data_IF_423552866102
#
_entry.id   IF_423552866102
#
_cell.length_a   1.000
_cell.length_b   1.000
_cell.length_c   1.000
_cell.angle_alpha   90.00
_cell.angle_beta   90.00
_cell.angle_gamma   90.00
#
_symmetry.space_group_name_H-M   'P 1'
#
loop_
_entity.id
_entity.type
_entity.pdbx_description
1 polymer ?
#
# COMPACT_ATOMS: atom_id res chain seq x y z
N UNK A 1 27.98 -2.80 -5.13
CA UNK A 1 26.76 -2.77 -4.35
C UNK A 1 26.62 -1.47 -3.55
N UNK A 2 26.13 -0.89 -3.51
CA UNK A 2 25.67 0.26 -2.92
C UNK A 2 24.76 0.00 -1.61
N UNK A 3 25.09 -0.54 -0.15
CA UNK A 3 23.71 -0.66 0.44
C UNK A 3 23.24 0.60 0.87
N UNK A 4 21.84 -0.02 1.16
CA UNK A 4 20.78 1.71 0.86
C UNK A 4 21.30 1.84 2.26
N UNK A 5 21.52 3.19 2.67
CA UNK A 5 21.78 3.70 3.89
C UNK A 5 20.56 3.03 5.14
N UNK A 6 21.04 2.94 6.20
CA UNK A 6 20.66 2.71 7.35
C UNK A 6 18.83 3.24 7.71
N UNK A 7 18.94 4.18 7.35
CA UNK A 7 17.29 5.28 7.71
C UNK A 7 16.68 5.20 6.41
N UNK A 8 16.88 4.91 5.72
CA UNK A 8 16.26 4.33 4.18
C UNK A 8 15.62 2.74 5.12
N UNK A 9 16.61 2.10 5.38
CA UNK A 9 15.98 0.86 5.68
C UNK A 9 14.64 0.69 6.82
N UNK A 10 15.29 1.62 7.89
CA UNK A 10 14.04 1.80 9.03
C UNK A 10 13.40 2.59 8.66
N UNK A 11 12.78 3.44 7.50
CA UNK A 11 11.69 4.01 7.37
C UNK A 11 10.73 3.39 6.58
N UNK A 12 11.36 2.31 5.67
CA UNK A 12 10.79 1.75 4.85
C UNK A 12 9.89 0.70 5.99
N UNK A 13 10.89 0.41 7.52
CA UNK A 13 10.46 -0.73 8.23
C UNK A 13 9.40 -0.22 8.96
N UNK A 14 8.76 1.29 9.27
CA UNK A 14 8.23 1.89 10.06
C UNK A 14 7.00 1.93 9.42
N UNK A 15 7.41 2.29 7.82
CA UNK A 15 5.45 2.23 6.88
C UNK A 15 5.17 0.76 6.70
N UNK A 16 5.98 0.17 6.28
CA UNK A 16 5.30 -1.36 6.00
C UNK A 16 4.57 -1.86 7.55
N UNK A 17 5.09 -1.54 8.55
CA UNK A 17 4.17 -2.34 9.99
C UNK A 17 2.96 -1.33 9.98
N UNK A 18 2.57 0.03 9.53
CA UNK A 18 1.33 0.69 9.73
C UNK A 18 0.80 0.28 8.67
N UNK A 19 0.86 -0.06 7.46
CA UNK A 19 0.22 -0.72 6.28
C UNK A 19 -0.10 -2.17 6.38
N UNK A 20 0.65 -2.75 7.34
CA UNK A 20 0.11 -3.91 7.57
C UNK A 20 -0.86 -4.24 8.80
N UNK A 21 -1.12 -2.87 9.60
CA UNK A 21 -2.11 -2.92 10.57
C UNK A 21 -3.03 -2.01 9.84
N UNK A 22 -2.94 -1.28 8.73
CA UNK A 22 -3.97 -0.89 7.94
C UNK A 22 -4.92 -2.00 7.23
N UNK A 23 -3.82 -2.85 6.78
CA UNK A 23 -4.38 -4.00 6.24
C UNK A 23 -5.40 -4.74 7.10
N UNK A 24 -5.02 -5.27 8.14
CA UNK A 24 -6.07 -6.43 9.18
C UNK A 24 -7.41 -5.99 9.06
N UNK A 25 -7.59 -4.13 8.42
CA UNK A 25 -8.70 -3.53 9.14
C UNK A 25 -9.51 -3.50 7.73
N UNK A 26 -8.54 -4.23 7.24
CA UNK A 26 -9.16 -4.01 5.12
C UNK A 26 -8.89 -2.30 4.57
N UNK A 27 -8.37 -1.40 4.87
CA UNK A 27 -8.09 -0.65 4.38
C UNK A 27 -7.19 -0.59 3.25
N UNK A 28 -6.07 -1.25 3.08
CA UNK A 28 -5.36 -1.71 1.72
C UNK A 28 -5.50 -2.28 0.95
N UNK A 29 -5.35 -1.95 -0.15
CA UNK A 29 -5.89 -2.52 -1.41
C UNK A 29 -4.18 -3.22 -2.16
N UNK A 30 -3.38 -2.91 -2.15
CA UNK A 30 -2.48 -4.55 -2.69
C UNK A 30 -1.62 -4.17 -1.26
N UNK A 31 -0.71 -5.25 -1.49
CA UNK A 31 -0.40 -5.56 0.05
C UNK A 31 0.71 -4.53 0.50
N UNK A 32 1.04 -5.09 1.90
CA UNK A 32 1.71 -3.80 2.73
C UNK A 32 3.09 -3.47 1.92
N UNK A 33 4.19 -4.35 1.58
CA UNK A 33 5.17 -4.36 1.27
C UNK A 33 5.39 -3.27 -0.29
N UNK A 34 4.25 -3.52 -1.32
CA UNK A 34 4.43 -2.81 -2.58
C UNK A 34 3.40 -1.72 -2.16
N UNK A 35 2.21 -1.13 -1.32
CA UNK A 35 2.20 0.03 -0.79
C UNK A 35 3.42 0.79 -0.28
N UNK A 36 3.98 0.38 1.18
CA UNK A 36 5.02 1.08 1.70
C UNK A 36 6.04 1.40 0.01
N UNK A 37 6.51 0.64 -0.57
CA UNK A 37 7.18 0.93 -2.00
C UNK A 37 6.43 2.25 -2.93
N UNK A 38 5.60 2.35 -3.15
CA UNK A 38 4.88 3.16 -3.99
C UNK A 38 4.65 4.38 -3.14
N UNK A 39 4.54 4.31 -1.75
CA UNK A 39 4.84 5.71 -0.96
C UNK A 39 6.07 6.17 -0.75
N UNK A 40 6.97 5.46 -0.68
CA UNK A 40 8.19 5.71 -0.45
C UNK A 40 8.98 6.32 -2.25
N UNK A 41 8.37 5.65 -3.38
CA UNK A 41 8.85 6.14 -4.20
C UNK A 41 8.55 7.61 -5.04
N UNK A 42 7.37 7.75 -4.33
CA UNK A 42 6.54 8.73 -4.75
C UNK A 42 6.62 10.24 -3.42
N UNK A 43 7.47 10.02 -2.75
CA UNK A 43 7.89 10.94 -1.57
C UNK A 43 9.21 11.23 -2.24
N UNK A 44 10.36 10.17 -2.71
CA UNK A 44 11.30 10.58 -2.90
C UNK A 44 11.59 11.26 -4.19
N UNK A 45 10.62 10.71 -5.28
CA UNK A 45 10.62 11.64 -6.34
C UNK A 45 10.39 13.17 -6.01
N UNK A 46 9.27 13.53 -5.32
CA UNK A 46 8.74 14.86 -4.86
C UNK A 46 9.73 15.41 -4.63
N UNK A 47 10.65 14.82 -3.27
CA UNK A 47 11.88 15.84 -2.75
C UNK A 47 12.78 15.86 -3.81
N UNK A 48 13.34 15.12 -4.50
CA UNK A 48 13.75 15.27 -5.49
C UNK A 48 13.73 16.25 -6.47
N UNK A 49 12.15 16.07 -7.16
CA UNK A 49 12.02 17.19 -8.08
C UNK A 49 12.14 18.61 -7.02
N UNK A 50 11.97 18.52 -5.97
CA UNK A 50 11.71 20.19 -5.67
C UNK A 50 13.32 20.38 -5.20
N UNK A 51 14.23 19.67 -4.87
CA UNK A 51 15.68 20.15 -4.98
C UNK A 51 16.38 20.26 -6.33
N UNK A 52 15.86 19.70 -7.53
CA UNK A 52 16.70 19.76 -8.36
C UNK A 52 16.31 21.09 -9.46
N UNK A 53 14.59 21.44 -9.06
CA UNK A 53 14.35 22.76 -9.78
C UNK A 53 13.55 23.65 -8.77
N UNK A 54 14.30 24.34 -7.64
CA UNK A 54 13.98 25.26 -7.38
C UNK A 54 12.89 26.66 -7.35
N UNK A 55 13.21 26.77 -8.60
CA UNK A 55 12.65 28.06 -8.99
C UNK A 55 11.06 27.37 -10.38
N UNK A 56 11.09 26.06 -10.38
CA UNK A 56 9.68 25.03 -10.94
C UNK A 56 8.70 24.83 -9.64
N UNK A 57 9.25 24.73 -9.02
CA UNK A 57 8.70 23.95 -7.53
C UNK A 57 7.95 24.95 -6.61
N UNK A 58 7.59 26.39 -7.18
CA UNK A 58 6.82 27.05 -6.56
C UNK A 58 5.77 26.72 -6.01
N UNK A 59 5.11 25.74 -6.58
CA UNK A 59 3.58 24.93 -6.61
C UNK A 59 3.93 24.00 -4.82
N UNK A 60 3.61 24.78 -3.87
CA UNK A 60 3.41 23.85 -3.01
C UNK A 60 2.15 22.81 -2.72
N UNK A 61 1.31 22.80 -3.39
CA UNK A 61 0.10 21.82 -3.92
C UNK A 61 0.71 20.72 -4.61
N UNK A 62 2.04 20.61 -5.40
CA UNK A 62 2.50 19.06 -6.00
C UNK A 62 2.19 17.92 -4.59
N UNK A 63 2.88 18.02 -3.60
CA UNK A 63 3.65 17.29 -2.84
C UNK A 63 1.60 16.44 -2.10
N UNK A 64 0.97 17.51 -2.15
CA UNK A 64 -0.54 17.10 -1.25
C UNK A 64 -0.93 16.51 -2.67
N UNK A 65 -0.85 16.64 -4.25
CA UNK A 65 -1.62 15.85 -5.68
C UNK A 65 -1.02 14.64 -5.37
N UNK A 66 0.15 14.65 -5.13
CA UNK A 66 1.04 13.41 -5.48
C UNK A 66 0.35 12.46 -4.33
N UNK A 67 0.24 13.13 -3.68
CA UNK A 67 0.04 12.06 -1.93
C UNK A 67 -1.15 11.38 -2.10
N UNK A 68 -2.43 12.32 -2.74
CA UNK A 68 -3.64 11.96 -2.59
C UNK A 68 -3.86 10.58 -3.51
N UNK A 69 -2.81 11.05 -4.75
CA UNK A 69 -3.28 10.56 -5.96
C UNK A 69 -2.63 8.81 -5.45
N UNK A 70 -1.35 8.83 -4.42
CA UNK A 70 -0.76 7.74 -3.85
C UNK A 70 -2.02 6.76 -3.02
N UNK A 71 -2.32 7.82 -2.77
CA UNK A 71 -3.31 7.15 -1.27
C UNK A 71 -4.81 6.80 -1.93
N UNK A 72 -5.22 7.26 -2.82
CA UNK A 72 -6.28 6.79 -3.81
C UNK A 72 -6.01 5.68 -4.30
N UNK A 73 -4.93 5.51 -5.03
CA UNK A 73 -4.28 4.01 -5.32
C UNK A 73 -4.22 2.63 -4.54
N UNK A 74 -3.23 3.11 -3.05
CA UNK A 74 -2.96 2.13 -1.90
C UNK A 74 -4.71 2.10 -0.97
N UNK A 75 -5.19 3.09 -1.12
CA UNK A 75 -6.23 2.73 0.13
C UNK A 75 -7.37 2.16 -0.54
N UNK A 76 -8.33 1.67 0.47
CA UNK A 76 -9.70 1.41 -0.53
C UNK A 76 -10.88 2.67 -0.03
N UNK A 77 -11.46 2.40 -1.34
CA UNK A 77 -12.53 3.66 -1.40
C UNK A 77 -13.05 4.53 -0.19
N UNK A 78 -14.08 3.42 0.67
CA UNK A 78 -14.59 3.58 1.72
C UNK A 78 -13.79 4.42 3.05
N UNK A 79 -12.08 4.49 2.57
CA UNK A 79 -11.50 5.37 3.87
C UNK A 79 -11.24 6.71 2.69
N UNK A 80 -10.78 6.48 1.21
CA UNK A 80 -10.24 7.43 0.17
C UNK A 80 -12.14 8.92 0.43
N UNK A 81 -12.87 7.76 0.18
CA UNK A 81 -14.23 8.82 0.10
C UNK A 81 -14.71 9.49 1.28
N UNK A 82 -13.93 9.74 2.09
CA UNK A 82 -13.87 10.71 3.06
C UNK A 82 -12.86 12.36 2.90
N UNK A 83 -12.41 11.71 2.33
CA UNK A 83 -11.17 13.22 1.32
C UNK A 83 -12.28 13.58 0.26
N UNK A 84 -12.97 13.67 -0.74
CA UNK A 84 -13.52 13.92 -1.80
C UNK A 84 -15.16 13.31 -1.40
N UNK A 85 -16.56 14.42 -1.41
CA UNK A 85 -17.77 14.29 -1.76
C UNK A 85 -17.54 15.04 -3.37
N UNK A 86 -18.07 14.26 -4.15
CA UNK A 86 -18.91 13.74 -5.15
C UNK A 86 -18.92 12.62 -6.11
N UNK A 87 -19.63 12.14 -6.63
CA UNK A 87 -20.72 11.62 -7.74
C UNK A 87 -19.70 10.28 -8.48
N UNK A 88 -20.27 8.80 -8.15
CA UNK A 88 -19.95 7.54 -8.97
C UNK A 88 -20.00 6.27 -8.40
N UNK A 89 -20.92 5.82 -7.06
CA UNK A 89 -20.70 5.05 -6.39
C UNK A 89 -21.38 3.55 -7.38
N UNK A 90 -21.35 2.73 -7.63
CA UNK A 90 -22.42 1.94 -8.19
C UNK A 90 -22.23 0.79 -9.09
N UNK A 91 -20.56 0.97 -9.60
CA UNK A 91 -20.44 -0.53 -10.87
C UNK A 91 -18.78 -1.01 -10.54
N UNK A 92 -18.04 -0.68 -9.92
CA UNK A 92 -16.48 -0.47 -9.53
C UNK A 92 -16.35 -1.91 -8.38
N UNK A 93 -17.33 -2.27 -7.88
CA UNK A 93 -16.96 -2.57 -6.21
C UNK A 93 -16.55 -4.44 -6.58
N UNK A 94 -16.85 -4.80 -7.00
CA UNK A 94 -16.37 -6.63 -7.21
C UNK A 94 -15.03 -6.81 -7.88
N UNK A 95 -14.17 -5.92 -8.25
CA UNK A 95 -13.09 -6.59 -8.57
C UNK A 95 -11.70 -6.34 -7.96
N UNK A 96 -11.70 -5.14 -7.00
CA UNK A 96 -11.02 -4.43 -6.33
C UNK A 96 -10.82 -5.85 -5.07
N UNK A 97 -11.91 -6.33 -4.86
CA UNK A 97 -12.22 -7.05 -3.46
C UNK A 97 -11.00 -8.42 -3.28
N UNK A 98 -11.08 -9.18 -4.47
CA UNK A 98 -9.47 -9.99 -4.34
C UNK A 98 -8.60 -9.90 -3.62
N UNK A 99 -7.32 -8.57 -4.41
CA UNK A 99 -6.38 -8.41 -4.00
C UNK A 99 -6.39 -8.02 -2.43
N UNK A 100 -7.40 -6.67 -2.30
CA UNK A 100 -7.58 -6.19 -0.49
C UNK A 100 -7.87 -7.35 0.79
N UNK A 101 -8.90 -8.55 0.43
CA UNK A 101 -8.99 -9.72 1.04
C UNK A 101 -7.79 -10.25 1.42
N UNK A 102 -7.28 -11.04 0.07
CA UNK A 102 -6.00 -11.60 0.29
C UNK A 102 -5.13 -10.81 1.23
N UNK A 103 -4.73 -9.35 0.97
CA UNK A 103 -4.14 -8.31 1.90
C UNK A 103 -4.56 -8.65 3.40
N UNK A 104 -5.68 -8.25 3.44
CA UNK A 104 -6.11 -8.34 4.65
C UNK A 104 -5.74 -9.96 5.41
N UNK A 105 -6.20 -11.19 4.75
CA UNK A 105 -6.45 -12.38 5.81
C UNK A 105 -4.99 -12.46 5.79
N UNK A 106 -3.84 -12.03 4.89
CA UNK A 106 -2.87 -12.17 4.75
C UNK A 106 -2.11 -11.84 6.15
N UNK A 107 -2.40 -10.41 6.53
CA UNK A 107 -2.44 -9.57 7.72
C UNK A 107 -2.63 -9.94 8.87
N UNK A 108 -4.35 -10.46 8.63
CA UNK A 108 -4.52 -11.46 9.98
C UNK A 108 -4.04 -12.73 10.81
N UNK A 109 -3.41 -13.58 9.75
CA UNK A 109 -2.92 -14.45 10.06
C UNK A 109 -1.78 -14.15 10.31
N UNK A 110 -0.59 -13.49 10.01
CA UNK A 110 0.88 -12.66 10.76
C UNK A 110 0.08 -12.60 12.46
N UNK A 111 -0.89 -11.80 12.26
CA UNK A 111 -1.36 -11.04 13.97
C UNK A 111 -1.51 -12.50 14.71
N UNK A 112 -2.46 -13.54 14.01
CA UNK A 112 -2.61 -14.35 14.95
C UNK A 112 -2.37 -15.81 14.03
N UNK A 113 -1.44 -16.71 14.34
CA UNK A 113 -0.95 -17.75 13.80
C UNK A 113 -2.28 -18.76 14.30
N UNK A 114 -2.79 -19.80 13.00
CA UNK A 114 -3.66 -20.71 13.16
C UNK A 114 -3.08 -22.23 13.51
N UNK A 115 -3.39 -22.57 14.91
CA UNK A 115 -2.53 -23.98 15.58
C UNK A 115 -2.88 -25.07 14.56
N UNK A 116 -4.16 -24.86 13.86
CA UNK A 116 -4.57 -25.64 12.82
C UNK A 116 -3.80 -25.83 11.59
N UNK A 117 -3.29 -25.30 10.89
CA UNK A 117 -1.89 -25.36 9.84
C UNK A 117 -0.65 -25.79 10.57
N UNK A 118 -0.15 -26.86 10.16
CA UNK A 118 1.55 -27.23 10.27
C UNK A 118 2.15 -25.25 9.81
N UNK A 119 3.88 -25.38 10.13
CA UNK A 119 4.47 -24.31 9.65
C UNK A 119 4.99 -24.01 7.89
N UNK A 120 4.68 -25.29 7.37
CA UNK A 120 4.54 -25.43 5.68
C UNK A 120 3.58 -24.98 5.47
N UNK A 121 2.47 -25.44 5.83
CA UNK A 121 1.23 -25.30 5.35
C UNK A 121 0.65 -23.57 5.36
N UNK A 122 1.18 -22.89 6.66
CA UNK A 122 0.56 -21.83 6.73
C UNK A 122 1.84 -20.89 6.45
N UNK A 123 2.92 -20.99 5.84
CA UNK A 123 3.80 -20.74 4.90
C UNK A 123 3.43 -20.52 3.29
N UNK A 124 2.98 -21.95 2.88
CA UNK A 124 2.17 -21.84 1.33
C UNK A 124 0.85 -20.76 1.36
N UNK A 125 0.20 -20.85 2.16
CA UNK A 125 -0.95 -19.99 2.12
C UNK A 125 -0.70 -18.71 1.92
N UNK A 126 0.80 -18.33 3.05
CA UNK A 126 1.24 -16.79 3.36
C UNK A 126 1.63 -16.64 1.54
N UNK A 127 2.47 -17.47 1.15
CA UNK A 127 2.84 -17.04 -0.32
C UNK A 127 1.84 -16.86 -1.56
N UNK A 128 0.93 -17.63 -1.59
CA UNK A 128 -0.13 -17.88 -2.15
C UNK A 128 -1.21 -16.51 -2.08
N UNK A 129 -1.82 -16.24 -0.83
CA UNK A 129 -2.40 -14.90 -0.22
C UNK A 129 -1.43 -13.32 -1.16
N UNK A 130 -0.03 -13.59 -0.77
CA UNK A 130 0.81 -12.49 -1.52
C UNK A 130 0.71 -12.55 -3.10
N UNK A 131 0.65 -13.75 -3.64
CA UNK A 131 0.41 -13.83 -4.99
C UNK A 131 -0.89 -12.86 -5.26
N UNK A 132 -2.16 -13.23 -4.70
CA UNK A 132 -3.22 -12.73 -5.18
C UNK A 132 -3.60 -11.42 -4.69
N UNK A 133 -2.89 -10.88 -3.68
CA UNK A 133 -2.96 -9.19 -3.60
C UNK A 133 -2.02 -8.64 -4.27
N UNK A 134 -1.10 -9.09 -4.76
CA UNK A 134 -0.40 -8.50 -5.85
C UNK A 134 -0.17 -8.82 -7.32
N UNK A 135 -1.26 -9.54 -7.80
CA UNK A 135 -1.86 -10.03 -8.89
C UNK A 135 -1.63 -8.67 -10.05
N UNK A 136 -1.64 -8.29 -11.28
CA UNK A 136 -1.95 -7.27 -11.88
C UNK A 136 -3.52 -7.40 -12.25
N UNK A 137 -4.20 -5.99 -12.76
CA UNK A 137 -5.57 -5.40 -12.66
C UNK A 137 -5.76 -6.24 -13.85
N UNK A 138 -4.96 -6.92 -15.16
CA UNK A 138 -5.40 -6.87 -16.18
C UNK A 138 -5.28 -8.28 -16.90
N UNK A 139 -6.82 -8.82 -16.60
CA UNK A 139 -7.45 -10.33 -16.90
C UNK A 139 -8.76 -9.58 -18.22
#
# INVERSE_FOLDING_TARGET
MHTSPAAVLESQRILTRDLERAAAVGELRPAPGPAAQMVMAANAGVALMLVARPAASGDASVSRRVRDAVHAAVVTPDVAGAFDDADGAGAAVSEAHVPSTAARLSALLRQSPDPALSAAEGALLTEWLNRLSNAPRDR
#
